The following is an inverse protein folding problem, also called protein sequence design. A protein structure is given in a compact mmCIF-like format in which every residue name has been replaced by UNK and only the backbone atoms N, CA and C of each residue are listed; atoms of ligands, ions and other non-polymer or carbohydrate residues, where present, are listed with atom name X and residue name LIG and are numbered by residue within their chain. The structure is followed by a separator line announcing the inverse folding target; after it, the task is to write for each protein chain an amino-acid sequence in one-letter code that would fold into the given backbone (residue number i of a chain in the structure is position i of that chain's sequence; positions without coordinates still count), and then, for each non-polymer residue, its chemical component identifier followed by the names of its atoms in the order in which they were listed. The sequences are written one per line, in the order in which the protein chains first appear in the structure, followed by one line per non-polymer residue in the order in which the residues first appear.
data_IF_109662624801
#
_entry.id   IF_109662624801
#
_cell.length_a   1.000
_cell.length_b   1.000
_cell.length_c   1.000
_cell.angle_alpha   90.00
_cell.angle_beta   90.00
_cell.angle_gamma   90.00
#
_symmetry.space_group_name_H-M   'P 1'
#
loop_
_entity.id
_entity.type
_entity.pdbx_description
1 polymer ?
#
# COMPACT_ATOMS: atom_id res chain seq x y z
N UNK A 1 21.14 -11.58 -13.52
CA UNK A 1 20.46 -12.52 -14.70
C UNK A 1 19.10 -11.31 -14.55
N UNK A 2 19.18 -11.65 -15.92
CA UNK A 2 17.79 -10.15 -16.51
C UNK A 2 16.19 -10.92 -16.00
N UNK A 3 15.40 -10.47 -15.59
CA UNK A 3 13.98 -10.60 -14.82
C UNK A 3 12.76 -10.27 -15.70
N UNK A 4 12.20 -11.30 -15.70
CA UNK A 4 10.75 -11.56 -15.79
C UNK A 4 9.88 -11.45 -15.79
N UNK A 5 9.03 -10.61 -15.71
CA UNK A 5 8.39 -9.44 -14.05
C UNK A 5 6.89 -9.75 -15.34
N UNK A 6 5.60 -10.19 -14.52
CA UNK A 6 4.49 -10.36 -15.28
C UNK A 6 3.73 -9.47 -14.63
N UNK A 7 2.30 -8.95 -15.30
CA UNK A 7 1.78 -7.56 -13.82
C UNK A 7 0.35 -8.12 -14.53
N UNK A 8 -0.45 -8.79 -13.09
CA UNK A 8 -2.32 -9.42 -13.25
C UNK A 8 -2.80 -8.19 -12.97
N UNK A 9 -3.78 -8.20 -13.81
CA UNK A 9 -4.68 -7.13 -13.63
C UNK A 9 -3.84 -5.83 -13.78
N UNK A 10 -4.35 -5.49 -15.47
CA UNK A 10 -4.17 -4.14 -15.92
C UNK A 10 -4.65 -2.66 -15.85
N UNK A 11 -6.07 -2.94 -15.07
CA UNK A 11 -6.93 -2.14 -14.71
C UNK A 11 -5.69 -0.41 -14.62
N UNK A 12 -6.47 0.02 -13.72
CA UNK A 12 -5.96 1.44 -13.36
C UNK A 12 -4.64 1.42 -12.61
N UNK A 13 -4.26 0.49 -11.63
CA UNK A 13 -3.08 0.06 -11.27
C UNK A 13 -2.24 -0.36 -11.91
N UNK A 14 -2.73 -1.43 -12.35
CA UNK A 14 -1.90 -2.14 -13.12
C UNK A 14 -1.35 -1.31 -14.68
N UNK A 15 -2.10 -0.54 -14.89
CA UNK A 15 -1.68 0.43 -16.01
C UNK A 15 -0.16 1.35 -15.18
N UNK A 16 -0.19 1.58 -14.04
CA UNK A 16 1.03 2.14 -13.56
C UNK A 16 2.05 1.63 -13.14
N UNK A 17 1.35 0.26 -12.68
CA UNK A 17 2.82 -0.26 -12.74
C UNK A 17 3.02 -1.21 -13.98
N UNK A 18 2.83 -1.21 -15.02
CA UNK A 18 3.33 -1.12 -16.78
C UNK A 18 4.19 -0.72 -16.61
N UNK A 19 3.64 1.11 -16.70
CA UNK A 19 4.32 2.28 -17.03
C UNK A 19 5.64 2.00 -16.19
N UNK A 20 5.90 1.82 -14.79
CA UNK A 20 6.97 1.93 -14.01
C UNK A 20 8.19 0.95 -14.49
N UNK A 21 6.99 -0.35 -14.66
CA UNK A 21 8.49 -1.07 -15.17
C UNK A 21 9.31 -0.79 -16.51
N UNK A 22 8.75 -0.18 -17.39
CA UNK A 22 9.11 0.58 -18.96
C UNK A 22 9.65 0.87 -18.54
N UNK A 23 9.74 2.46 -17.38
CA UNK A 23 10.42 3.28 -17.42
C UNK A 23 11.77 2.67 -16.55
N UNK A 24 11.84 1.85 -15.93
CA UNK A 24 12.69 1.32 -14.88
C UNK A 24 13.95 -0.17 -15.18
N UNK A 25 13.51 -0.45 -16.94
CA UNK A 25 13.67 -1.80 -17.42
C UNK A 25 15.04 -1.85 -17.27
N UNK A 26 15.74 -1.14 -18.19
CA UNK A 26 17.03 -0.87 -18.22
C UNK A 26 17.70 -0.86 -16.52
N UNK A 27 17.41 -0.06 -15.44
CA UNK A 27 17.74 -0.20 -14.36
C UNK A 27 17.75 -1.22 -13.73
N UNK A 28 16.57 -2.09 -13.62
CA UNK A 28 15.95 -3.42 -13.12
C UNK A 28 16.77 -4.53 -13.60
N UNK A 29 17.22 -4.42 -15.31
CA UNK A 29 17.50 -5.69 -15.78
C UNK A 29 16.31 -6.62 -16.41
N UNK A 30 15.25 -5.90 -16.79
CA UNK A 30 14.18 -6.40 -17.02
C UNK A 30 14.07 -6.94 -18.74
N UNK A 31 14.22 -8.13 -18.68
CA UNK A 31 14.18 -8.94 -19.71
C UNK A 31 12.78 -8.90 -20.45
N UNK A 32 12.31 -8.90 -20.00
CA UNK A 32 10.62 -9.25 -20.69
C UNK A 32 9.80 -8.77 -19.48
N UNK A 33 8.49 -7.94 -20.07
CA UNK A 33 7.82 -7.29 -19.04
C UNK A 33 6.16 -7.95 -19.55
N UNK A 34 5.39 -8.85 -19.32
CA UNK A 34 3.94 -9.76 -19.34
C UNK A 34 2.72 -9.32 -18.59
N UNK A 35 2.30 -8.58 -19.75
CA UNK A 35 0.54 -8.63 -19.30
C UNK A 35 -0.39 -9.68 -19.16
N UNK A 36 -1.13 -9.65 -18.05
CA UNK A 36 -2.36 -10.39 -17.76
C UNK A 36 -3.71 -9.98 -17.67
N UNK A 37 -4.29 -9.75 -17.94
CA UNK A 37 -6.06 -8.90 -17.84
C UNK A 37 -6.92 -9.92 -19.01
N UNK A 38 -7.99 -10.44 -17.82
CA UNK A 38 -9.12 -11.48 -18.63
C UNK A 38 -10.08 -10.18 -19.84
N UNK A 39 -9.85 -8.65 -19.27
CA UNK A 39 -10.80 -7.90 -20.48
C UNK A 39 -10.37 -7.93 -21.42
N UNK A 40 -11.27 -8.41 -22.27
CA UNK A 40 -10.21 -8.77 -23.83
C UNK A 40 -9.84 -7.22 -24.43
N UNK A 41 -10.80 -6.07 -24.05
CA UNK A 41 -10.69 -4.53 -24.92
C UNK A 41 -8.51 -4.24 -23.76
N UNK A 42 -9.03 -4.53 -22.85
CA UNK A 42 -7.80 -3.98 -21.85
C UNK A 42 -6.54 -4.48 -22.24
N UNK A 43 -6.92 -5.97 -22.67
CA UNK A 43 -5.90 -6.98 -23.41
C UNK A 43 -5.27 -6.63 -24.70
N UNK A 44 -6.74 -6.04 -25.59
CA UNK A 44 -6.10 -5.75 -26.80
C UNK A 44 -5.75 -4.65 -26.95
N UNK A 45 -5.79 -3.56 -26.30
CA UNK A 45 -5.06 -2.00 -26.12
C UNK A 45 -3.76 -2.11 -25.96
N UNK A 46 -3.82 -3.19 -24.82
CA UNK A 46 -2.03 -3.61 -24.48
C UNK A 46 -1.14 -3.86 -25.80
N UNK A 47 -1.43 -5.20 -26.36
CA UNK A 47 -1.27 -5.86 -27.41
C UNK A 47 -1.16 -4.44 -28.58
N UNK A 48 -2.27 -3.73 -28.77
CA UNK A 48 -1.87 -2.60 -29.75
C UNK A 48 -0.02 -1.90 -29.13
N UNK A 49 -0.24 -1.43 -27.68
CA UNK A 49 1.21 -0.89 -27.56
C UNK A 49 2.12 -1.48 -27.49
N UNK A 50 2.04 -2.64 -28.17
CA UNK A 50 3.48 -3.49 -28.20
C UNK A 50 3.73 -4.88 -26.73
N UNK A 51 2.84 -4.97 -25.83
CA UNK A 51 3.47 -5.35 -24.50
C UNK A 51 3.12 -7.05 -25.19
N UNK A 52 3.65 -7.81 -24.72
CA UNK A 52 3.35 -9.78 -24.50
C UNK A 52 1.93 -10.02 -23.60
N UNK A 53 0.72 -10.07 -24.11
CA UNK A 53 -0.31 -10.18 -23.26
C UNK A 53 -1.16 -11.23 -23.26
N UNK A 54 -1.62 -12.27 -21.91
CA UNK A 54 -2.51 -13.15 -22.01
C UNK A 54 -4.29 -12.84 -21.37
N UNK A 55 -4.81 -13.05 -21.82
CA UNK A 55 -6.43 -13.22 -21.22
C UNK A 55 -6.19 -13.76 -19.79
N UNK A 56 -5.95 -14.82 -19.78
CA UNK A 56 -5.56 -16.16 -18.28
C UNK A 56 -4.46 -16.11 -17.99
N UNK A 57 -4.36 -16.25 -16.65
CA UNK A 57 -3.01 -16.56 -15.77
C UNK A 57 -2.16 -18.01 -16.46
N UNK A 58 -3.42 -19.20 -16.27
CA UNK A 58 -3.09 -20.03 -16.82
C UNK A 58 -1.97 -20.36 -18.09
N UNK A 59 -2.20 -19.54 -19.14
CA UNK A 59 -1.62 -19.21 -20.66
C UNK A 59 -0.27 -18.49 -20.12
N UNK A 60 -0.46 -17.67 -19.19
CA UNK A 60 0.53 -16.55 -19.13
C UNK A 60 1.86 -17.43 -17.92
N UNK A 61 0.84 -18.77 -17.38
CA UNK A 61 2.30 -19.30 -16.88
C UNK A 61 2.87 -20.74 -17.63
N UNK A 62 2.40 -21.40 -17.98
CA UNK A 62 2.16 -22.19 -19.37
C UNK A 62 3.51 -21.82 -20.14
N UNK A 63 3.68 -20.55 -20.64
CA UNK A 63 4.20 -19.81 -21.84
C UNK A 63 5.17 -19.12 -21.26
N UNK A 64 5.92 -18.66 -20.21
CA UNK A 64 6.32 -17.27 -19.76
C UNK A 64 6.99 -18.14 -18.48
N UNK A 65 8.24 -18.11 -17.99
CA UNK A 65 9.08 -18.70 -17.10
C UNK A 65 9.30 -17.46 -16.01
N UNK A 66 8.19 -16.69 -15.26
CA UNK A 66 8.29 -15.46 -14.43
C UNK A 66 8.99 -15.67 -13.20
N UNK A 67 9.83 -14.88 -13.01
CA UNK A 67 11.02 -14.62 -11.96
C UNK A 67 9.97 -13.60 -11.05
N UNK A 68 8.94 -13.02 -11.07
CA UNK A 68 8.03 -11.84 -10.66
C UNK A 68 6.89 -11.56 -11.11
N UNK A 69 6.18 -11.53 -9.98
CA UNK A 69 4.39 -11.28 -10.34
C UNK A 69 4.20 -9.82 -9.86
N UNK A 70 3.94 -8.43 -10.20
CA UNK A 70 2.85 -7.60 -9.37
C UNK A 70 1.17 -8.54 -9.62
N UNK A 71 0.61 -8.55 -8.87
CA UNK A 71 -0.67 -8.68 -8.30
C UNK A 71 -1.65 -7.73 -8.10
N UNK A 72 -2.46 -6.77 -9.59
CA UNK A 72 -3.46 -5.40 -9.15
C UNK A 72 -4.75 -5.95 -9.63
N UNK A 73 -5.30 -6.45 -9.61
CA UNK A 73 -6.67 -7.42 -9.70
C UNK A 73 -7.78 -7.32 -8.43
N UNK A 74 -8.70 -7.31 -8.45
CA UNK A 74 -9.89 -7.02 -7.28
C UNK A 74 -9.37 -7.14 -6.46
N UNK A 75 -9.78 -6.77 -4.73
CA UNK A 75 -9.44 -7.04 -4.03
C UNK A 75 -9.67 -8.91 -3.14
N UNK A 76 -10.90 -9.08 -3.71
CA UNK A 76 -11.08 -10.89 -3.90
C UNK A 76 -10.38 -11.66 -3.93
N UNK A 77 -9.45 -11.39 -5.28
CA UNK A 77 -8.87 -12.27 -5.92
C UNK A 77 -7.20 -12.41 -5.71
N UNK A 78 -7.30 -11.83 -5.06
CA UNK A 78 -5.23 -11.19 -4.19
C UNK A 78 -5.17 -12.57 -3.47
N UNK A 79 -5.54 -13.00 -2.93
CA UNK A 79 -4.95 -14.42 -2.16
C UNK A 79 -4.90 -15.12 -2.99
N UNK A 80 -5.87 -15.84 -3.91
CA UNK A 80 -5.45 -16.94 -4.68
C UNK A 80 -4.55 -16.66 -5.61
N UNK A 81 -4.77 -15.48 -6.13
CA UNK A 81 -3.42 -15.33 -7.11
C UNK A 81 -2.41 -15.47 -6.87
N UNK A 82 -2.02 -14.44 -5.14
CA UNK A 82 -0.51 -14.73 -4.80
C UNK A 82 -0.04 -15.87 -4.16
N UNK A 83 -1.75 -16.74 -3.73
CA UNK A 83 -1.03 -18.05 -3.74
C UNK A 83 -0.63 -18.52 -4.60
N UNK A 84 -1.35 -18.94 -5.66
CA UNK A 84 -0.95 -19.82 -7.34
C UNK A 84 0.76 -19.23 -8.03
N UNK A 85 0.80 -18.10 -7.29
CA UNK A 85 2.76 -17.54 -7.64
C UNK A 85 3.36 -18.19 -6.88
N UNK A 86 3.00 -17.99 -5.63
CA UNK A 86 3.70 -18.56 -4.33
C UNK A 86 4.35 -19.59 -4.29
N UNK A 87 3.60 -21.03 -4.75
CA UNK A 87 3.31 -21.97 -5.03
C UNK A 87 4.44 -22.56 -6.14
N UNK A 88 4.08 -21.60 -7.08
CA UNK A 88 4.99 -21.92 -8.17
C UNK A 88 6.43 -21.59 -8.23
N UNK A 89 6.63 -21.01 -7.07
CA UNK A 89 8.30 -20.58 -6.95
C UNK A 89 8.47 -19.01 -7.52
N UNK A 90 7.36 -18.02 -7.46
CA UNK A 90 7.55 -16.47 -8.23
C UNK A 90 7.97 -15.81 -7.11
N UNK A 91 8.32 -15.03 -7.14
CA UNK A 91 8.36 -13.41 -5.91
C UNK A 91 7.14 -12.78 -6.32
N UNK A 92 6.09 -12.43 -5.67
CA UNK A 92 5.02 -11.72 -5.35
C UNK A 92 5.03 -10.25 -4.98
N UNK A 93 4.80 -9.10 -5.76
CA UNK A 93 4.33 -8.05 -5.17
C UNK A 93 2.14 -7.64 -5.36
N UNK A 94 1.90 -8.02 -4.35
CA UNK A 94 0.21 -8.05 -3.87
C UNK A 94 -0.28 -6.23 -3.71
N UNK A 95 -0.80 -5.96 -4.87
CA UNK A 95 -2.09 -4.22 -4.11
C UNK A 95 -2.48 -5.16 -2.90
N UNK A 96 -2.75 -3.48 -2.64
CA UNK A 96 -3.30 -3.50 -0.98
C UNK A 96 -4.57 -3.24 -1.22
N UNK A 97 -5.13 -3.83 0.05
CA UNK A 97 -4.70 -4.87 0.86
C UNK A 97 -4.64 -6.36 0.03
N UNK A 98 -2.86 -6.73 1.29
CA UNK A 98 -2.91 -8.20 0.46
C UNK A 98 -4.31 -9.37 0.54
N UNK A 99 -4.88 -8.96 1.90
CA UNK A 99 -6.25 -9.45 1.41
C UNK A 99 -7.10 -9.05 2.89
N UNK A 100 -8.75 -8.83 2.52
CA UNK A 100 -9.31 -8.46 3.74
C UNK A 100 -9.72 -9.31 4.70
N UNK A 101 -9.33 -10.23 4.75
CA UNK A 101 -8.85 -11.37 5.97
C UNK A 101 -7.92 -11.67 6.61
N UNK A 102 -7.38 -11.37 7.40
CA UNK A 102 -6.08 -12.07 8.14
C UNK A 102 -5.64 -13.04 8.20
N UNK A 103 -6.21 -14.15 8.41
CA UNK A 103 -5.78 -15.25 7.88
C UNK A 103 -5.58 -15.96 6.78
N UNK A 104 -6.10 -15.74 5.95
CA UNK A 104 -5.84 -15.86 4.46
C UNK A 104 -3.86 -14.67 4.16
N UNK A 105 -4.50 -13.70 4.42
CA UNK A 105 -3.29 -13.23 4.30
C UNK A 105 -2.14 -13.57 5.08
N UNK A 106 -1.89 -14.27 6.45
CA UNK A 106 -1.29 -14.66 7.01
C UNK A 106 -0.92 -16.22 6.51
N UNK A 107 -2.07 -17.30 6.00
CA UNK A 107 -1.77 -18.23 4.62
C UNK A 107 -0.22 -17.66 3.70
N UNK A 108 -0.62 -16.42 3.17
CA UNK A 108 0.07 -15.90 2.07
C UNK A 108 1.54 -16.11 2.45
N UNK A 109 1.94 -15.53 3.72
CA UNK A 109 2.85 -15.05 4.68
C UNK A 109 3.84 -16.40 4.90
N UNK A 110 2.79 -17.36 5.31
CA UNK A 110 3.50 -18.53 5.70
C UNK A 110 3.62 -19.56 3.83
N UNK A 111 3.14 -19.00 3.26
CA UNK A 111 3.78 -20.02 2.19
C UNK A 111 4.83 -19.15 1.59
N UNK A 112 5.35 -18.13 1.36
CA UNK A 112 6.26 -16.98 0.90
C UNK A 112 7.44 -17.56 1.81
N UNK A 113 7.50 -17.70 2.83
CA UNK A 113 8.43 -18.54 4.19
C UNK A 113 8.62 -19.92 3.33
N UNK A 114 7.55 -20.41 3.54
CA UNK A 114 8.02 -22.53 3.26
C UNK A 114 8.74 -21.83 1.31
N UNK A 115 8.17 -21.20 0.61
CA UNK A 115 8.52 -21.25 -0.32
C UNK A 115 9.70 -20.44 -1.01
N UNK A 116 10.37 -19.70 0.27
CA UNK A 116 11.97 -18.80 0.30
C UNK A 116 11.79 -17.76 -0.75
N UNK A 117 10.38 -17.23 -1.03
CA UNK A 117 10.21 -16.16 -2.39
C UNK A 117 9.68 -14.96 -1.35
N UNK A 118 10.03 -13.72 -2.05
CA UNK A 118 9.33 -12.25 -1.35
C UNK A 118 8.25 -11.98 -1.94
N UNK A 119 7.72 -11.45 -0.88
CA UNK A 119 5.99 -11.60 -0.30
C UNK A 119 5.76 -10.07 -0.38
N UNK A 120 5.59 -9.12 -0.93
CA UNK A 120 5.17 -7.68 -0.90
C UNK A 120 3.81 -7.46 -0.86
N UNK A 121 3.71 -6.36 -0.59
CA UNK A 121 2.20 -5.32 -0.38
C UNK A 121 2.05 -3.80 -0.92
N UNK A 122 1.42 -3.78 -1.49
CA UNK A 122 1.28 -2.58 -2.36
C UNK A 122 0.87 -1.21 -1.25
N UNK A 123 1.67 -1.07 -0.63
CA UNK A 123 2.32 0.06 0.49
C UNK A 123 3.44 1.08 0.14
N UNK A 124 2.99 1.41 -1.27
CA UNK A 124 3.56 2.66 -1.76
C UNK A 124 4.07 3.75 -1.11
N UNK A 125 3.02 4.26 -0.16
CA UNK A 125 3.46 5.75 0.49
C UNK A 125 4.72 5.46 1.39
N UNK A 126 5.00 3.79 2.00
CA UNK A 126 6.22 3.98 2.38
C UNK A 126 7.95 4.43 1.98
N UNK A 127 7.26 4.49 0.31
CA UNK A 127 8.41 5.00 -0.76
C UNK A 127 8.66 6.27 -0.87
N UNK A 128 7.21 7.24 -0.27
CA UNK A 128 7.53 8.90 -0.63
C UNK A 128 8.39 9.42 0.26
N UNK A 129 8.59 10.19 -0.89
CA UNK A 129 10.32 10.76 0.05
C UNK A 129 10.29 12.11 0.91
N UNK A 130 8.99 12.50 1.15
CA UNK A 130 8.93 12.63 2.33
C UNK A 130 8.44 12.30 3.36
N UNK A 131 8.00 11.07 3.26
CA UNK A 131 7.59 10.30 4.36
C UNK A 131 9.28 9.84 4.57
N UNK A 132 10.16 9.10 3.55
CA UNK A 132 11.47 9.03 3.90
C UNK A 132 12.37 9.63 4.56
N UNK A 133 12.30 10.76 4.16
CA UNK A 133 13.18 11.79 5.40
C UNK A 133 12.46 12.04 6.01
N UNK A 134 11.50 12.32 6.33
CA UNK A 134 10.71 12.09 7.76
C UNK A 134 11.10 11.47 8.83
N UNK A 135 10.29 9.89 8.28
CA UNK A 135 11.15 9.00 8.88
C UNK A 135 13.43 9.07 9.59
N UNK A 136 13.92 9.66 8.31
CA UNK A 136 15.01 9.28 8.77
C UNK A 136 15.35 10.47 10.10
N UNK A 137 14.55 11.58 9.97
CA UNK A 137 14.00 12.76 11.01
C UNK A 137 13.61 12.16 12.20
N UNK A 138 12.92 11.36 12.66
CA UNK A 138 12.32 10.84 13.82
C UNK A 138 13.56 10.01 14.42
N UNK A 139 14.30 9.36 13.57
CA UNK A 139 15.51 8.18 13.93
C UNK A 139 16.26 9.15 14.87
N UNK A 140 16.48 10.23 14.18
CA UNK A 140 17.59 11.45 14.97
C UNK A 140 17.18 12.16 16.24
N UNK A 141 16.02 11.98 16.52
CA UNK A 141 15.26 12.19 17.26
C UNK A 141 14.80 14.08 16.79
N UNK A 142 15.00 14.70 16.02
CA UNK A 142 14.73 16.30 15.28
C UNK A 142 13.29 16.56 15.65
N UNK A 143 12.46 16.02 15.99
CA UNK A 143 11.03 16.55 16.15
C UNK A 143 10.63 15.88 17.92
N UNK A 144 11.84 15.57 18.43
CA UNK A 144 11.54 15.10 19.72
C UNK A 144 10.25 14.04 20.24
N UNK A 145 10.10 13.84 21.08
CA UNK A 145 8.82 12.79 21.44
C UNK A 145 8.00 12.65 20.57
N UNK A 146 7.41 11.75 19.53
CA UNK A 146 5.98 11.74 18.58
C UNK A 146 5.21 11.33 19.99
N UNK A 147 3.95 12.53 19.56
CA UNK A 147 2.97 12.74 20.39
C UNK A 147 1.20 12.18 19.96
N UNK A 148 1.09 12.58 18.19
CA UNK A 148 0.38 12.57 17.67
C UNK A 148 0.58 12.66 16.15
N UNK A 149 -0.49 11.46 15.46
CA UNK A 149 -0.16 11.76 14.13
C UNK A 149 -1.81 11.64 13.61
N UNK A 150 -2.14 12.86 12.66
CA UNK A 150 -3.29 13.40 12.37
C UNK A 150 -3.36 12.97 10.73
N UNK A 151 -3.95 11.47 10.06
CA UNK A 151 -3.79 11.14 8.64
C UNK A 151 -5.21 11.73 8.03
N UNK A 152 -5.39 12.36 7.00
CA UNK A 152 -6.34 12.91 6.47
C UNK A 152 -6.10 12.45 4.74
N UNK A 153 -7.60 11.60 4.11
CA UNK A 153 -7.55 11.32 2.88
C UNK A 153 -9.20 11.38 2.60
N UNK A 154 -9.73 12.59 1.86
CA UNK A 154 -10.90 12.89 1.77
C UNK A 154 -10.71 12.77 0.24
N UNK A 155 -11.95 12.52 -0.72
CA UNK A 155 -11.78 11.99 -2.51
C UNK A 155 -13.13 12.77 -2.48
N UNK A 156 -13.27 13.52 -3.81
CA UNK A 156 -14.44 14.28 -4.86
C UNK A 156 -14.78 13.08 -5.15
N UNK A 157 -13.72 11.91 -5.62
CA UNK A 157 -14.06 10.67 -6.72
C UNK A 157 -15.55 9.98 -5.88
N UNK A 158 -16.01 8.81 -6.59
CA UNK A 158 -17.17 8.16 -6.00
C UNK A 158 -16.15 6.87 -5.61
N UNK A 159 -16.62 5.72 -4.56
CA UNK A 159 -16.09 4.54 -4.34
C UNK A 159 -15.20 3.29 -4.89
N UNK A 160 -15.01 3.34 -4.96
CA UNK A 160 -14.51 2.44 -5.44
C UNK A 160 -15.05 0.44 -5.52
N UNK A 161 -15.60 0.10 -6.69
CA UNK A 161 -16.31 -1.30 -6.56
C UNK A 161 -15.66 -2.10 -5.85
N UNK A 162 -16.80 -2.89 -4.87
CA UNK A 162 -16.23 -3.67 -4.06
C UNK A 162 -15.09 -3.76 -3.07
N UNK A 163 -14.89 -1.87 -2.93
CA UNK A 163 -14.10 -1.99 -1.79
C UNK A 163 -14.84 -0.81 -0.83
N UNK A 164 -14.62 -0.69 0.36
CA UNK A 164 -14.46 0.66 0.94
C UNK A 164 -14.18 1.57 1.69
N UNK A 165 -14.01 2.43 2.55
CA UNK A 165 -12.83 3.62 2.62
C UNK A 165 -11.69 2.80 3.34
N UNK A 166 -12.28 1.51 4.16
CA UNK A 166 -10.97 1.36 5.19
C UNK A 166 -9.78 0.83 4.48
N UNK A 167 -10.36 -0.49 3.90
CA UNK A 167 -9.51 -1.27 2.99
C UNK A 167 -9.06 -0.64 1.72
N UNK A 168 -9.28 0.82 1.37
CA UNK A 168 -8.91 1.81 0.25
C UNK A 168 -8.03 2.76 0.89
N UNK A 169 -8.28 3.53 1.54
CA UNK A 169 -7.78 4.53 2.10
C UNK A 169 -6.88 4.68 3.47
N UNK A 170 -7.63 3.86 4.73
CA UNK A 170 -7.39 3.82 6.14
C UNK A 170 -6.31 2.94 6.33
N UNK A 171 -6.09 1.74 5.49
CA UNK A 171 -5.16 1.38 5.72
C UNK A 171 -3.70 1.85 5.24
N UNK A 172 -3.48 2.63 4.46
CA UNK A 172 -2.10 4.03 3.99
C UNK A 172 -2.17 4.33 5.51
N UNK A 173 -2.90 5.10 6.01
CA UNK A 173 -2.89 5.96 7.21
C UNK A 173 -2.04 5.14 8.32
N UNK A 174 -2.93 3.82 8.21
CA UNK A 174 -2.23 2.98 9.55
C UNK A 174 -0.97 2.48 9.05
N UNK A 175 -0.76 1.93 7.69
CA UNK A 175 0.29 1.94 7.72
C UNK A 175 2.13 2.63 7.48
N UNK A 176 1.30 3.89 7.31
CA UNK A 176 2.35 5.42 7.85
C UNK A 176 2.69 5.66 9.09
N UNK A 177 1.84 5.54 10.16
CA UNK A 177 2.00 5.42 11.44
C UNK A 177 2.41 4.05 12.05
N UNK A 178 2.55 2.94 11.60
CA UNK A 178 3.54 2.19 11.98
C UNK A 178 4.65 2.28 11.26
N UNK A 179 5.21 2.67 10.12
CA UNK A 179 6.13 2.56 10.12
C UNK A 179 6.75 3.84 10.51
N UNK A 180 6.12 5.33 10.85
CA UNK A 180 6.72 6.47 11.47
C UNK A 180 6.95 6.18 12.92
N UNK A 181 6.43 5.24 14.04
CA UNK A 181 6.13 4.99 15.14
C UNK A 181 7.57 3.52 15.20
N UNK A 182 8.26 3.37 14.20
CA UNK A 182 9.38 2.00 14.42
C UNK A 182 8.80 0.70 14.36
N UNK A 183 7.66 0.65 13.58
CA UNK A 183 7.06 -0.60 13.52
C UNK A 183 6.40 -1.29 14.73
N UNK A 184 5.81 -0.03 15.61
CA UNK A 184 5.19 -0.34 16.40
C UNK A 184 3.42 -1.03 16.13
N UNK A 185 2.80 -1.25 16.84
CA UNK A 185 1.24 -1.35 16.64
C UNK A 185 0.24 -0.84 17.61
N UNK A 186 -0.76 -0.32 17.12
CA UNK A 186 -2.02 0.14 18.09
C UNK A 186 -2.08 -0.88 18.76
N UNK A 187 -2.20 -0.49 20.31
CA UNK A 187 -2.90 -1.10 22.09
C UNK A 187 -4.40 -1.29 21.70
N UNK A 188 -5.01 -0.47 21.47
CA UNK A 188 -6.47 0.05 21.87
C UNK A 188 -6.64 1.07 20.22
N UNK A 189 -8.19 0.85 19.97
CA UNK A 189 -8.92 1.15 19.57
C UNK A 189 -9.86 2.42 20.23
N UNK A 190 -9.77 3.33 19.87
CA UNK A 190 -10.44 4.08 21.00
C UNK A 190 -12.01 4.54 20.60
N UNK A 191 -11.80 4.64 19.08
CA UNK A 191 -13.16 4.87 18.19
C UNK A 191 -13.19 4.50 16.89
N UNK A 192 -13.98 4.31 16.67
CA UNK A 192 -14.58 4.42 14.89
C UNK A 192 -15.69 4.49 14.89
N UNK A 193 -16.27 5.29 13.54
CA UNK A 193 -17.28 5.49 13.33
C UNK A 193 -17.32 6.08 11.96
N UNK A 194 -18.48 6.51 11.07
CA UNK A 194 -18.74 6.56 9.72
C UNK A 194 -19.30 5.21 9.16
N UNK A 195 -19.03 5.34 7.75
CA UNK A 195 -19.78 3.89 7.07
C UNK A 195 -18.88 3.62 6.08
N UNK A 196 -18.95 2.69 4.87
CA UNK A 196 -18.54 2.21 3.84
C UNK A 196 -17.94 3.62 2.91
N UNK A 197 -18.46 4.43 3.01
CA UNK A 197 -17.87 6.04 2.27
C UNK A 197 -17.02 7.04 3.39
N UNK A 198 -17.39 7.00 4.39
CA UNK A 198 -16.21 7.83 5.23
C UNK A 198 -16.19 7.19 6.29
N UNK A 199 -15.02 7.27 7.24
CA UNK A 199 -14.91 6.68 8.68
C UNK A 199 -13.77 7.50 8.89
N UNK A 200 -13.58 7.67 10.66
CA UNK A 200 -12.73 8.13 11.43
C UNK A 200 -12.61 7.23 12.34
N UNK A 201 -11.38 6.87 12.72
CA UNK A 201 -10.73 5.98 13.72
C UNK A 201 -9.43 6.79 14.55
N UNK A 202 -9.74 6.55 15.82
CA UNK A 202 -8.53 6.69 16.42
C UNK A 202 -8.34 5.67 16.92
N UNK A 203 -7.06 5.79 17.05
CA UNK A 203 -6.08 4.33 17.46
C UNK A 203 -4.79 4.85 18.67
N UNK A 204 -5.11 4.43 19.63
CA UNK A 204 -4.11 4.89 20.66
C UNK A 204 -2.72 3.23 20.68
N UNK A 205 -1.15 4.35 20.33
CA UNK A 205 0.24 3.51 20.28
C UNK A 205 0.24 3.34 21.76
N UNK A 206 1.78 2.70 21.94
CA UNK A 206 2.71 2.82 23.10
C UNK A 206 3.10 4.03 23.06
N UNK A 207 3.45 4.13 24.00
CA UNK A 207 3.53 5.68 25.11
C UNK A 207 2.46 6.65 24.72
N UNK A 208 1.63 6.36 24.54
CA UNK A 208 0.05 7.26 24.25
C UNK A 208 -0.12 8.07 23.28
N UNK A 209 0.71 7.76 22.24
CA UNK A 209 0.63 8.70 20.91
C UNK A 209 -1.14 7.87 20.41
N UNK A 210 -1.35 9.03 19.94
CA UNK A 210 -2.96 9.35 19.78
C UNK A 210 -2.43 9.02 17.71
N UNK A 211 -3.22 8.06 17.42
CA UNK A 211 -3.40 8.02 15.91
C UNK A 211 -4.75 8.64 15.76
N UNK A 212 -5.19 9.53 14.70
CA UNK A 212 -6.78 10.07 14.19
C UNK A 212 -6.45 9.69 12.83
N UNK A 213 -7.35 8.33 11.96
CA UNK A 213 -7.19 8.48 10.97
C UNK A 213 -8.37 8.90 10.00
N UNK A 214 -9.13 9.90 9.35
CA UNK A 214 -9.99 10.24 8.64
C UNK A 214 -10.10 9.99 6.85
N UNK A 215 -11.01 8.82 6.67
CA UNK A 215 -11.07 9.16 5.16
C UNK A 215 -12.60 8.90 4.66
N UNK A 216 -12.83 9.57 3.49
CA UNK A 216 -13.85 9.18 2.67
C UNK A 216 -13.79 9.97 1.47
N UNK A 217 -14.50 8.86 0.37
CA UNK A 217 -15.07 8.95 -1.09
C UNK A 217 -16.21 10.23 -0.90
N UNK A 218 -16.77 10.48 -1.97
CA UNK A 218 -17.38 11.40 -1.92
C UNK A 218 -17.51 12.88 -1.60
N UNK A 219 -16.70 13.41 -1.13
CA UNK A 219 -16.20 14.42 -0.32
C UNK A 219 -16.04 15.59 -0.79
N UNK A 220 -16.38 16.90 -0.48
CA UNK A 220 -16.79 18.39 -1.08
C UNK A 220 -15.40 18.87 -1.57
N UNK A 221 -14.42 17.84 -0.73
CA UNK A 221 -12.84 18.49 -1.44
C UNK A 221 -12.46 17.20 -1.56
N UNK A 222 -10.82 17.50 -2.29
CA UNK A 222 -9.81 16.71 -2.12
C UNK A 222 -8.65 16.83 -1.24
N UNK A 223 -8.51 16.19 -0.30
CA UNK A 223 -7.24 16.09 0.78
C UNK A 223 -6.67 14.92 0.53
N UNK A 224 -5.39 14.99 0.79
CA UNK A 224 -4.37 13.93 0.55
C UNK A 224 -3.08 14.32 1.82
N UNK A 225 -3.20 14.42 2.99
CA UNK A 225 -2.03 14.75 3.80
C UNK A 225 -1.89 14.12 5.57
N UNK A 226 -1.11 14.04 5.81
CA UNK A 226 -0.96 13.96 7.19
C UNK A 226 0.23 15.07 8.20
N UNK A 227 -0.45 15.17 9.33
CA UNK A 227 0.40 15.77 10.27
C UNK A 227 0.96 14.87 11.49
N UNK A 228 2.30 14.86 11.40
CA UNK A 228 2.64 14.72 12.71
C UNK A 228 3.13 15.49 13.90
N UNK A 229 2.99 15.27 15.23
CA UNK A 229 3.48 15.99 15.95
C UNK A 229 3.73 15.61 17.19
N UNK A 230 5.42 16.22 17.28
CA UNK A 230 6.18 16.20 18.06
C UNK A 230 6.85 16.89 19.16
N UNK A 231 7.28 17.10 20.30
CA UNK A 231 7.36 17.55 21.69
C UNK A 231 8.44 18.49 20.89
N UNK A 232 9.22 18.69 19.98
CA UNK A 232 9.87 19.57 19.43
C UNK A 232 9.75 20.47 17.53
N UNK A 233 8.41 20.15 17.50
CA UNK A 233 7.65 20.62 16.47
C UNK A 233 6.51 19.51 15.82
N UNK A 234 6.15 20.27 14.56
CA UNK A 234 4.63 19.63 13.64
C UNK A 234 5.58 19.17 12.01
N UNK A 235 5.42 18.06 11.70
CA UNK A 235 5.52 18.23 10.32
C UNK A 235 4.18 17.95 9.58
N UNK A 236 4.25 18.70 8.72
CA UNK A 236 2.84 18.37 7.68
C UNK A 236 3.56 17.97 6.31
N UNK A 237 2.95 16.44 6.01
CA UNK A 237 3.10 15.82 4.72
C UNK A 237 2.04 16.01 3.78
N UNK A 238 2.30 16.92 2.84
CA UNK A 238 0.72 16.34 1.68
C UNK A 238 1.46 15.54 0.45
N UNK A 239 0.44 14.29 0.63
CA UNK A 239 0.59 13.38 -0.26
C UNK A 239 0.75 13.10 -1.78
N UNK A 240 0.74 14.55 -2.45
CA UNK A 240 0.26 14.49 -3.58
C UNK A 240 1.71 15.45 -4.03
N UNK A 241 2.44 16.12 -3.45
CA UNK A 241 4.20 16.70 -3.45
C UNK A 241 5.01 15.62 -2.80
N UNK A 242 5.61 15.08 -4.27
CA UNK A 242 7.48 14.16 -3.57
C UNK A 242 8.30 14.99 -3.52
N UNK A 243 8.34 16.04 -3.03
CA UNK A 243 9.68 17.24 -3.54
C UNK A 243 9.79 17.70 -2.19
N UNK A 244 8.89 18.14 -1.64
CA UNK A 244 8.85 19.26 -0.58
C UNK A 244 7.25 18.70 0.90
N UNK A 245 7.82 18.90 1.88
CA UNK A 245 7.13 19.11 2.71
C UNK A 245 7.23 20.29 4.39
N UNK A 246 6.35 20.62 5.07
CA UNK A 246 6.77 21.49 6.29
C UNK A 246 6.98 21.01 7.43
N UNK A 247 7.72 21.48 8.06
CA UNK A 247 7.85 21.82 9.55
C UNK A 247 7.94 23.21 10.52
N UNK A 248 7.03 22.94 11.13
CA UNK A 248 6.71 24.11 12.03
C UNK A 248 7.13 24.05 13.36
N UNK A 249 8.37 25.08 13.86
CA UNK A 249 8.75 25.49 15.13
C UNK A 249 8.74 26.61 15.98
N UNK A 250 7.85 26.52 16.73
CA UNK A 250 8.04 27.71 17.77
C UNK A 250 7.54 28.58 17.12
N UNK A 251 6.04 28.02 16.14
CA UNK A 251 5.84 29.42 15.46
C UNK A 251 6.35 29.36 13.81
N UNK A 252 7.33 29.26 13.82
CA UNK A 252 8.21 29.63 12.31
C UNK A 252 7.68 28.31 10.93
N UNK A 253 7.16 28.60 10.07
CA UNK A 253 7.27 27.35 9.46
C UNK A 253 8.56 27.55 8.31
N UNK A 254 9.22 26.17 8.32
CA UNK A 254 10.27 25.80 6.93
C UNK A 254 10.01 24.54 6.45
N UNK A 255 10.05 25.07 4.94
CA UNK A 255 9.54 23.95 3.90
C UNK A 255 11.18 23.36 3.67
N UNK A 256 10.65 21.66 3.55
CA UNK A 256 11.86 20.95 3.59
C UNK A 256 12.00 20.44 2.40
N UNK A 257 13.05 20.39 1.43
CA UNK A 257 12.91 19.80 0.52
C UNK A 257 13.85 18.43 0.26
N UNK A 258 13.28 17.54 -0.14
CA UNK A 258 13.46 16.24 -0.83
C UNK A 258 14.37 16.03 -1.90
N UNK A 259 15.47 15.37 -1.91
CA UNK A 259 15.79 14.85 -3.57
C UNK A 259 15.75 13.11 -3.75
N UNK A 260 14.83 13.25 -4.42
CA UNK A 260 14.21 11.91 -5.20
C UNK A 260 14.34 11.58 -6.87
N UNK A 261 14.91 10.92 -7.38
CA UNK A 261 14.94 10.40 -8.54
C UNK A 261 13.55 9.45 -9.23
N UNK A 262 12.66 8.96 -8.13
CA UNK A 262 12.24 8.16 -7.83
C UNK A 262 11.06 8.61 -7.46
N UNK A 263 9.61 8.34 -7.76
CA UNK A 263 8.32 8.28 -7.90
C UNK A 263 7.93 7.18 -6.67
N UNK A 264 7.42 7.21 -5.71
CA UNK A 264 6.54 6.36 -4.67
C UNK A 264 6.68 4.84 -5.16
N UNK A 265 6.08 4.57 -6.17
CA UNK A 265 5.68 3.55 -7.26
C UNK A 265 7.27 3.40 -7.50
N UNK A 266 7.93 3.89 -8.33
CA UNK A 266 9.20 3.37 -8.39
C UNK A 266 10.28 3.20 -7.40
N UNK A 267 10.04 3.47 -6.45
CA UNK A 267 10.86 3.30 -5.18
C UNK A 267 10.43 1.56 -4.77
N UNK A 268 8.86 1.41 -4.64
CA UNK A 268 8.34 0.37 -4.65
C UNK A 268 8.58 -1.00 -4.97
N UNK A 269 8.54 -0.81 -6.95
CA UNK A 269 9.36 -1.62 -7.58
C UNK A 269 10.93 -1.99 -7.59
N UNK A 270 11.63 -0.94 -7.71
CA UNK A 270 13.02 -1.39 -7.41
C UNK A 270 13.01 -2.07 -5.66
N UNK A 271 12.42 -1.64 -5.03
CA UNK A 271 12.75 -2.64 -3.40
C UNK A 271 12.59 -3.94 -4.23
N UNK A 272 10.95 -3.80 -3.81
CA UNK A 272 10.42 -5.04 -4.38
C UNK A 272 11.38 -6.13 -5.49
N UNK A 273 12.12 -5.65 -6.36
CA UNK A 273 12.70 -6.68 -7.50
C UNK A 273 13.93 -6.66 -7.29
N UNK A 274 14.54 -6.12 -5.85
CA UNK A 274 15.77 -6.54 -5.76
C UNK A 274 16.07 -7.70 -5.05
N UNK A 275 14.50 -8.04 -4.85
CA UNK A 275 14.67 -9.29 -3.84
C UNK A 275 15.03 -9.66 -2.55
N UNK A 276 15.88 -8.49 -1.85
CA UNK A 276 16.30 -8.08 -0.32
C UNK A 276 15.29 -8.67 0.51
N UNK A 277 15.29 -9.67 1.32
CA UNK A 277 14.58 -9.86 2.17
C UNK A 277 14.96 -9.45 3.31
N UNK A 278 15.51 -8.48 3.22
CA UNK A 278 16.00 -6.95 4.39
C UNK A 278 15.79 -6.23 3.78
N UNK A 279 14.61 -5.42 2.93
CA UNK A 279 14.63 -4.27 2.33
C UNK A 279 14.36 -3.69 3.72
N UNK A 280 14.84 -2.30 3.73
CA UNK A 280 14.73 -1.11 5.04
C UNK A 280 13.21 -0.48 4.68
N UNK A 281 12.63 -0.54 3.93
CA UNK A 281 11.47 0.68 3.72
C UNK A 281 10.51 -0.32 3.43
N UNK A 282 10.32 -1.50 3.02
CA UNK A 282 8.63 -2.52 2.76
C UNK A 282 8.42 -2.79 4.33
N UNK A 283 7.10 -3.06 4.16
CA UNK A 283 6.49 -3.32 5.62
C UNK A 283 7.11 -4.68 5.45
N UNK A 284 7.07 -4.93 6.56
CA UNK A 284 7.66 -6.37 7.18
C UNK A 284 6.67 -6.86 7.42
N UNK A 285 6.52 -8.56 7.10
CA UNK A 285 5.30 -9.22 7.10
C UNK A 285 4.42 -9.08 8.37
N UNK A 286 5.14 -9.33 9.54
CA UNK A 286 4.58 -8.85 10.45
C UNK A 286 3.59 -7.08 10.85
N UNK A 287 4.19 -6.44 10.26
CA UNK A 287 3.66 -5.02 9.97
C UNK A 287 2.47 -5.33 9.21
N UNK A 288 2.25 -5.84 8.06
CA UNK A 288 1.36 -6.28 6.93
C UNK A 288 0.29 -6.93 7.66
N UNK A 289 0.30 -8.33 8.72
CA UNK A 289 -0.43 -8.62 8.91
C UNK A 289 -1.26 -7.76 10.35
N UNK A 290 -0.56 -6.90 11.02
CA UNK A 290 -1.09 -6.40 12.18
C UNK A 290 -2.14 -5.23 11.43
N UNK A 291 -1.26 -4.41 10.53
CA UNK A 291 -2.39 -3.26 9.70
C UNK A 291 -3.95 -4.08 8.80
N UNK A 292 -3.70 -5.42 8.59
CA UNK A 292 -4.77 -5.63 7.84
C UNK A 292 -5.54 -6.08 9.17
N UNK A 293 -5.00 -7.03 10.36
CA UNK A 293 -5.59 -7.06 11.58
C UNK A 293 -6.32 -6.06 12.10
N UNK A 294 -6.34 -4.81 12.35
CA UNK A 294 -6.81 -3.52 12.64
C UNK A 294 -7.73 -3.04 11.90
N UNK A 295 -7.81 -3.12 10.42
CA UNK A 295 -8.31 -2.41 9.50
C UNK A 295 -9.80 -3.36 9.63
N UNK A 296 -9.35 -5.05 10.06
CA UNK A 296 -10.88 -6.12 9.98
C UNK A 296 -11.17 -5.11 11.34
N UNK A 297 -10.99 -5.48 12.42
CA UNK A 297 -11.59 -5.27 13.49
C UNK A 297 -11.79 -3.72 13.28
N UNK A 298 -11.55 -3.14 13.10
CA UNK A 298 -11.86 -1.69 12.14
C UNK A 298 -13.79 -1.63 11.83
N UNK A 299 -13.41 -2.56 10.48
CA UNK A 299 -14.63 -3.02 9.83
C UNK A 299 -15.88 -3.67 10.36
N UNK A 300 -15.56 -4.78 11.64
CA UNK A 300 -16.28 -5.42 12.56
C UNK A 300 -17.10 -4.38 13.57
N UNK A 301 -16.14 -3.90 13.91
CA UNK A 301 -17.00 -2.77 14.87
C UNK A 301 -18.10 -1.80 14.10
N UNK A 302 -17.90 -1.30 12.98
CA UNK A 302 -18.44 -0.24 12.12
C UNK A 302 -19.39 -1.18 11.69
N UNK A 303 -19.55 -2.72 11.99
CA UNK A 303 -20.97 -3.27 11.32
C UNK A 303 -21.75 -4.04 12.72
N UNK A 304 -20.73 -3.95 13.91
CA UNK A 304 -21.70 -4.12 15.06
C UNK A 304 -22.68 -2.86 15.74
N UNK A 305 -22.19 -1.72 15.65
CA UNK A 305 -23.28 -0.25 15.41
C UNK A 305 -24.07 -0.03 14.62
N UNK A 306 -24.19 -1.36 13.64
CA UNK A 306 -25.58 -1.61 13.00
C UNK A 306 -25.14 -0.73 11.84
N UNK A 307 -23.85 -0.43 11.29
CA UNK A 307 -23.81 0.30 9.98
C UNK A 307 -23.83 -0.60 9.10
N UNK A 308 -24.42 -0.69 8.59
CA UNK A 308 -24.58 -1.57 7.23
C UNK A 308 -23.12 -1.40 6.07
N UNK A 309 -22.33 -1.96 6.39
CA UNK A 309 -20.85 -1.90 5.80
C UNK A 309 -21.25 -3.36 4.39
N UNK A 310 -22.35 -2.95 4.21
CA UNK A 310 -23.46 -4.23 3.06
C UNK A 310 -22.22 -4.25 1.43
N UNK A 311 -21.57 -5.01 2.14
CA UNK A 311 -21.35 -6.43 1.31
C UNK A 311 -20.81 -7.67 1.65
N UNK A 312 -21.59 -8.01 2.56
CA UNK A 312 -21.59 -9.46 3.07
C UNK A 312 -20.78 -10.35 1.65
N UNK A 313 -19.11 -10.59 2.06
CA UNK A 313 -17.97 -11.60 1.12
C UNK A 313 -19.66 -12.45 1.10
N UNK A 314 -19.70 -12.69 -0.48
CA UNK A 314 -20.66 -13.58 -0.89
C UNK A 314 -19.92 -14.78 -0.50
N UNK A 315 -19.47 -15.52 0.07
CA UNK A 315 -18.64 -16.97 0.27
C UNK A 315 -18.78 -18.53 -1.18
#
# INVERSE_FOLDING_TARGET
MSLRVAVVGCGRWGSHHLAALVRLQDQLNIEHIVACDNDHNVAQSLRLSGFCVHENVESLIDEHQIDAVIVATPNNTHYALGKMFLERGVHALVEKPLSVDHDLASSLVSISVEKGKSLKTGFLLRFHPCVQDLYSRIQKGDLGAIERIDYKRLSIREEVPDSNCLDSLAIHGLDIATLLLSEQSPMIMSSVVGDERYSKLILEFPYQVEVEIEVGWRQKEHIAEFHLHGSNGTAIVQLNKHDSYTIIRDGNEMSIFTESRHTPLDGQLVDFLSFDLKATHAASTGSILRTINWIEQARLELISLGVNTARELKR
#
